data_IF_735630943240
#
_entry.id   IF_735630943240
#
_cell.length_a   1.000
_cell.length_b   1.000
_cell.length_c   1.000
_cell.angle_alpha   90.00
_cell.angle_beta   90.00
_cell.angle_gamma   90.00
#
_symmetry.space_group_name_H-M   'P 1'
#
loop_
_entity.id
_entity.type
_entity.pdbx_description
1 polymer ?
#
# COMPACT_ATOMS: atom_id res chain seq x y z
N UNK A 1 -38.25 85.75 5.78
CA UNK A 1 -38.68 84.56 5.88
C UNK A 1 -37.98 83.62 4.73
N UNK A 2 -38.19 84.00 3.45
CA UNK A 2 -37.45 83.28 2.60
C UNK A 2 -35.75 83.24 2.89
N UNK A 3 -35.38 83.93 3.45
CA UNK A 3 -33.88 84.12 3.44
C UNK A 3 -33.38 83.20 4.85
N UNK A 4 -33.99 83.64 5.66
CA UNK A 4 -33.73 82.31 6.82
C UNK A 4 -33.93 80.55 6.29
N UNK A 5 -34.83 80.69 5.41
CA UNK A 5 -34.97 79.25 5.20
C UNK A 5 -34.06 78.50 4.51
N UNK A 6 -33.44 78.90 3.25
CA UNK A 6 -32.39 79.47 2.29
C UNK A 6 -30.90 78.83 3.35
N UNK A 7 -30.66 79.91 4.10
CA UNK A 7 -29.37 79.49 5.30
C UNK A 7 -29.74 78.00 6.43
N UNK A 8 -30.93 78.26 6.39
CA UNK A 8 -31.03 76.48 7.19
C UNK A 8 -30.82 75.65 6.15
N UNK A 9 -31.09 75.43 5.36
CA UNK A 9 -30.94 74.37 4.13
C UNK A 9 -29.61 74.41 3.76
N UNK A 10 -28.54 75.45 3.48
CA UNK A 10 -27.26 75.39 3.27
C UNK A 10 -26.69 74.40 5.14
N UNK A 11 -26.76 75.42 5.76
CA UNK A 11 -26.10 74.44 6.97
C UNK A 11 -26.57 72.74 7.34
N UNK A 12 -27.76 72.41 6.66
CA UNK A 12 -28.17 71.12 5.94
C UNK A 12 -27.55 70.23 5.44
N UNK A 13 -26.94 71.11 3.93
CA UNK A 13 -26.07 70.48 3.04
C UNK A 13 -25.13 69.91 3.61
N UNK A 14 -24.18 71.10 4.01
CA UNK A 14 -23.22 71.33 4.72
C UNK A 14 -22.86 70.32 5.65
N UNK A 15 -23.88 70.11 6.74
CA UNK A 15 -23.79 68.76 7.48
C UNK A 15 -23.72 67.48 7.23
N UNK A 16 -24.84 67.16 6.20
CA UNK A 16 -24.84 66.51 5.09
C UNK A 16 -23.57 65.92 4.35
N UNK A 17 -23.01 66.55 3.97
CA UNK A 17 -21.90 66.58 2.98
C UNK A 17 -20.71 65.62 3.90
N UNK A 18 -20.67 66.32 5.43
CA UNK A 18 -19.82 65.78 6.00
C UNK A 18 -19.99 64.59 6.95
N UNK A 19 -21.46 64.23 6.72
CA UNK A 19 -21.69 62.77 7.41
C UNK A 19 -21.49 62.16 6.47
N UNK A 20 -21.65 62.06 4.94
CA UNK A 20 -21.39 61.47 3.95
C UNK A 20 -19.66 61.15 3.95
N UNK A 21 -18.80 62.31 4.12
CA UNK A 21 -17.27 62.29 4.47
C UNK A 21 -16.90 60.97 4.77
N UNK A 22 -17.43 61.25 6.33
CA UNK A 22 -16.96 60.11 7.50
C UNK A 22 -17.74 58.84 7.46
N UNK A 23 -19.07 58.62 6.90
CA UNK A 23 -19.44 57.50 6.42
C UNK A 23 -18.50 56.67 5.03
N UNK A 24 -17.92 57.20 4.20
CA UNK A 24 -17.49 56.71 3.25
C UNK A 24 -15.95 56.20 3.68
N UNK A 25 -15.60 57.65 4.46
CA UNK A 25 -14.16 57.21 5.18
C UNK A 25 -14.03 56.00 5.97
N UNK A 26 -14.93 55.65 6.69
CA UNK A 26 -15.01 54.71 8.18
C UNK A 26 -15.48 53.45 7.12
N UNK A 27 -15.77 53.24 5.76
CA UNK A 27 -15.30 52.09 4.70
C UNK A 27 -14.45 51.92 4.29
N UNK A 28 -13.22 52.73 4.17
CA UNK A 28 -11.93 52.75 4.13
C UNK A 28 -11.63 53.40 2.55
N UNK A 29 -12.71 54.10 2.26
CA UNK A 29 -12.59 55.52 0.76
C UNK A 29 -11.71 56.50 1.12
N UNK A 30 -11.04 56.65 0.78
CA UNK A 30 -10.42 58.01 1.15
C UNK A 30 -11.34 59.38 0.43
N UNK A 31 -11.64 60.48 0.77
CA UNK A 31 -12.40 61.47 0.61
C UNK A 31 -11.62 62.88 0.64
N UNK A 32 -11.54 63.05 -0.82
CA UNK A 32 -10.39 64.66 -0.60
C UNK A 32 -11.48 66.01 -0.47
N UNK A 33 -10.74 66.34 0.50
CA UNK A 33 -10.90 67.88 1.02
C UNK A 33 -12.04 68.48 0.20
N UNK A 34 -11.91 68.75 -1.46
CA UNK A 34 -12.41 69.35 -2.62
C UNK A 34 -13.69 68.41 -3.17
N UNK A 35 -14.12 67.82 -3.04
CA UNK A 35 -14.87 66.63 -3.50
C UNK A 35 -16.33 67.54 -3.47
N UNK A 36 -16.76 67.74 -4.53
CA UNK A 36 -18.23 68.09 -4.10
C UNK A 36 -19.41 67.15 -4.03
N UNK A 37 -20.51 67.38 -3.76
CA UNK A 37 -21.41 66.63 -3.17
C UNK A 37 -21.96 65.43 -4.67
N UNK A 38 -21.86 65.85 -5.69
CA UNK A 38 -21.65 65.11 -6.82
C UNK A 38 -20.90 64.15 -7.37
N UNK A 39 -19.40 64.56 -6.73
CA UNK A 39 -18.64 63.60 -6.73
C UNK A 39 -18.40 62.23 -6.14
N UNK A 40 -19.69 62.41 -4.78
CA UNK A 40 -19.41 61.65 -3.97
C UNK A 40 -20.19 59.95 -4.27
N UNK A 41 -21.04 60.25 -5.79
CA UNK A 41 -21.50 58.89 -6.05
C UNK A 41 -20.16 57.91 -6.36
N UNK A 42 -19.39 58.11 -7.14
CA UNK A 42 -17.89 57.72 -7.88
C UNK A 42 -17.41 57.71 -6.33
N UNK A 43 -17.06 57.94 -5.52
CA UNK A 43 -16.67 57.10 -4.11
C UNK A 43 -17.22 56.55 -3.70
N UNK A 44 -18.59 56.07 -3.32
CA UNK A 44 -19.35 55.12 -2.98
C UNK A 44 -18.96 54.15 -3.70
N UNK A 45 -19.01 54.47 -4.98
CA UNK A 45 -18.80 53.07 -6.03
C UNK A 45 -17.31 52.26 -5.51
N UNK A 46 -16.50 53.19 -4.89
CA UNK A 46 -15.05 52.36 -3.99
C UNK A 46 -15.38 51.20 -3.24
N UNK A 47 -16.52 51.86 -2.60
CA UNK A 47 -16.75 50.87 -1.33
C UNK A 47 -16.79 49.55 -1.72
N UNK A 48 -15.78 48.56 -0.48
CA UNK A 48 -15.48 47.31 -0.76
C UNK A 48 -16.70 46.83 -0.53
N UNK A 49 -17.22 45.83 -0.85
CA UNK A 49 -18.73 45.07 -0.64
C UNK A 49 -18.47 43.55 -0.51
N UNK A 50 -17.03 43.00 -1.19
CA UNK A 50 -17.11 42.10 -0.82
C UNK A 50 -16.11 41.67 0.38
N UNK A 51 -15.10 40.52 0.23
CA UNK A 51 -14.09 40.48 1.46
C UNK A 51 -12.76 40.25 0.52
N UNK A 52 -12.08 41.25 1.50
CA UNK A 52 -10.83 41.37 1.09
C UNK A 52 -9.73 39.79 1.50
N UNK A 53 -8.99 39.12 0.46
CA UNK A 53 -8.73 38.16 0.91
C UNK A 53 -7.31 37.91 0.52
N UNK A 54 -6.65 39.19 0.42
CA UNK A 54 -5.26 39.03 0.40
C UNK A 54 -4.22 38.39 1.29
N UNK A 55 -4.59 38.76 2.23
CA UNK A 55 -3.74 37.92 3.35
C UNK A 55 -4.04 36.47 4.06
N UNK A 56 -4.72 36.15 2.87
CA UNK A 56 -4.74 34.48 2.63
C UNK A 56 -3.36 34.03 2.44
N UNK A 57 -2.63 32.44 2.38
CA UNK A 57 -1.91 31.78 2.39
C UNK A 57 -1.66 30.31 2.23
N UNK A 58 -2.93 29.69 1.86
CA UNK A 58 -3.22 28.60 1.49
C UNK A 58 -2.93 28.60 -0.05
N UNK A 59 -2.04 27.53 -0.66
CA UNK A 59 -2.26 26.97 -1.97
C UNK A 59 -2.87 26.11 -2.36
N UNK A 60 -3.27 25.42 -4.07
CA UNK A 60 -4.08 24.61 -4.11
C UNK A 60 -3.68 22.88 -3.38
N UNK A 61 -2.19 22.82 -3.25
CA UNK A 61 -1.42 21.41 -2.94
C UNK A 61 -1.74 21.62 -1.65
N UNK A 62 -2.24 22.68 -0.77
CA UNK A 62 -2.37 22.47 0.97
C UNK A 62 -3.77 23.08 1.21
N UNK A 63 -4.94 22.36 0.05
CA UNK A 63 -6.13 22.46 0.28
C UNK A 63 -6.32 20.92 -0.25
N UNK A 64 -7.43 20.34 0.46
CA UNK A 64 -8.01 18.92 0.08
C UNK A 64 -8.81 18.94 -1.09
N UNK A 65 -8.11 17.85 -1.99
CA UNK A 65 -8.69 17.76 -3.47
C UNK A 65 -10.32 17.95 -3.93
N UNK A 66 -10.61 18.91 -4.61
CA UNK A 66 -11.93 18.82 -4.63
C UNK A 66 -12.52 19.66 -3.53
N UNK A 67 -12.15 20.61 -2.63
CA UNK A 67 -12.87 22.04 -1.87
C UNK A 67 -12.41 23.25 -2.58
N UNK A 68 -12.76 23.84 -2.39
CA UNK A 68 -13.11 25.32 -2.66
C UNK A 68 -12.10 26.02 -1.82
N UNK A 69 -11.70 27.63 -1.90
CA UNK A 69 -11.81 28.33 -1.09
C UNK A 69 -10.74 29.48 -1.73
N UNK A 70 -10.91 30.92 -1.09
CA UNK A 70 -10.59 32.01 -1.63
C UNK A 70 -9.41 32.45 -1.28
N UNK A 71 -8.31 33.21 -2.22
CA UNK A 71 -7.20 33.32 -1.87
C UNK A 71 -6.68 34.47 -2.51
N UNK A 72 -6.45 35.66 -2.56
CA UNK A 72 -5.94 37.00 -2.88
C UNK A 72 -6.63 37.12 -4.47
N UNK A 73 -7.81 37.59 -3.87
CA UNK A 73 -9.14 38.00 -4.59
C UNK A 73 -9.59 36.08 -5.83
N UNK A 74 -8.52 34.85 -5.85
CA UNK A 74 -8.62 34.21 -6.96
C UNK A 74 -9.82 32.63 -6.18
N UNK A 75 -10.47 32.49 -6.67
CA UNK A 75 -11.14 30.84 -6.82
C UNK A 75 -9.97 29.57 -6.29
N UNK A 76 -9.67 29.60 -5.24
CA UNK A 76 -8.60 27.90 -5.27
C UNK A 76 -9.32 26.98 -5.04
N UNK A 77 -9.08 26.00 -6.47
CA UNK A 77 -9.28 24.12 -6.01
C UNK A 77 -8.29 23.87 -5.50
N UNK A 78 -8.33 22.81 -4.66
CA UNK A 78 -7.86 22.12 -3.93
C UNK A 78 -7.15 20.67 -4.34
N UNK A 79 -5.79 20.62 -4.53
CA UNK A 79 -5.28 19.41 -4.84
C UNK A 79 -4.42 18.54 -4.46
N UNK A 80 -4.14 18.77 -3.04
CA UNK A 80 -4.24 17.96 -1.91
C UNK A 80 -4.64 16.55 -2.05
N UNK A 81 -4.11 15.36 -2.45
CA UNK A 81 -4.20 14.04 -2.77
C UNK A 81 -5.02 13.36 -1.62
N UNK A 82 -6.51 12.70 -1.68
CA UNK A 82 -7.10 12.09 -0.03
C UNK A 82 -6.87 10.96 -0.97
N UNK A 83 -5.93 10.06 -0.15
CA UNK A 83 -5.35 8.43 0.03
C UNK A 83 -6.70 7.78 0.88
N UNK A 84 -7.47 8.72 1.83
CA UNK A 84 -8.31 7.80 2.74
C UNK A 84 -7.53 6.65 3.50
N UNK A 85 -8.60 5.61 3.69
CA UNK A 85 -7.80 4.50 4.66
C UNK A 85 -6.50 3.77 3.73
N UNK A 86 -5.77 3.10 3.72
CA UNK A 86 -4.91 2.74 3.43
C UNK A 86 -4.84 1.11 3.36
N UNK A 87 -4.08 -0.05 3.50
CA UNK A 87 -3.70 -0.92 4.26
C UNK A 87 -2.40 -1.99 3.48
N UNK A 88 -1.85 -1.95 4.03
CA UNK A 88 -0.11 -2.83 3.41
C UNK A 88 0.20 -4.04 4.61
N UNK A 89 0.14 -5.21 3.76
CA UNK A 89 1.23 -6.41 4.57
C UNK A 89 2.39 -6.35 4.16
N UNK A 90 3.29 -6.84 5.15
CA UNK A 90 4.45 -6.38 4.77
C UNK A 90 5.10 -8.03 5.35
N UNK A 91 6.07 -8.25 4.92
CA UNK A 91 7.08 -9.70 5.07
C UNK A 91 7.96 -9.21 5.83
N UNK A 92 8.69 -9.65 6.74
CA UNK A 92 9.89 -9.28 7.06
C UNK A 92 11.04 -9.28 6.04
N UNK A 93 11.85 -7.61 6.07
CA UNK A 93 12.98 -7.65 5.17
C UNK A 93 12.26 -6.10 4.45
N UNK A 94 11.05 -6.20 4.18
CA UNK A 94 9.77 -5.49 3.06
C UNK A 94 10.19 -3.68 4.06
N UNK A 95 10.11 -2.87 3.02
CA UNK A 95 9.61 -1.11 3.56
C UNK A 95 8.28 -0.86 2.71
N UNK A 96 7.10 -0.03 3.48
CA UNK A 96 6.08 0.63 2.80
C UNK A 96 6.65 2.03 3.09
N UNK A 97 6.57 2.45 1.50
CA UNK A 97 6.39 3.68 2.00
C UNK A 97 4.97 4.33 1.89
N UNK A 98 4.70 5.25 2.61
CA UNK A 98 3.45 6.14 3.20
C UNK A 98 3.32 7.14 1.57
N UNK A 99 2.48 6.70 0.74
CA UNK A 99 2.16 7.72 -0.11
C UNK A 99 2.09 8.97 -0.16
N UNK A 100 2.30 10.24 -0.68
CA UNK A 100 1.92 11.70 -0.18
C UNK A 100 0.57 12.06 -0.29
N UNK A 101 0.31 12.85 0.13
CA UNK A 101 -1.43 13.29 0.12
C UNK A 101 -2.08 13.48 1.73
N UNK A 102 -3.68 13.07 1.89
CA UNK A 102 -4.09 13.46 3.34
C UNK A 102 -4.70 11.72 3.38
N UNK A 103 -4.23 11.48 4.58
CA UNK A 103 -4.75 10.02 5.31
C UNK A 103 -5.85 10.24 6.06
N UNK A 104 -6.74 9.25 6.07
CA UNK A 104 -7.77 9.34 7.00
C UNK A 104 -7.70 9.52 8.46
N UNK A 105 -6.30 8.55 8.66
CA UNK A 105 -6.10 7.62 10.26
C UNK A 105 -6.45 6.35 10.04
N UNK A 106 -7.05 5.55 9.34
CA UNK A 106 -7.76 4.21 9.75
C UNK A 106 -6.83 3.62 8.95
N UNK A 107 -5.97 3.99 8.18
CA UNK A 107 -5.16 3.12 7.31
C UNK A 107 -4.41 2.03 8.54
N UNK A 108 -3.75 1.12 8.00
CA UNK A 108 -2.80 0.01 8.83
C UNK A 108 -1.46 -0.49 7.86
N UNK A 109 -0.50 -0.74 8.40
CA UNK A 109 0.56 -1.45 7.91
C UNK A 109 0.88 -2.50 9.05
N UNK A 110 0.72 -3.97 8.71
CA UNK A 110 0.73 -5.03 9.05
C UNK A 110 2.15 -5.89 8.95
N UNK A 111 2.85 -6.45 9.70
CA UNK A 111 3.96 -7.42 9.43
C UNK A 111 3.46 -8.50 9.58
N UNK A 112 3.64 -9.16 8.48
CA UNK A 112 3.43 -10.99 8.53
C UNK A 112 4.58 -11.69 8.58
N UNK A 113 4.45 -12.61 9.55
CA UNK A 113 5.35 -13.58 9.41
C UNK A 113 5.15 -14.51 7.60
N UNK A 114 6.65 -14.84 7.69
CA UNK A 114 7.12 -15.72 6.10
C UNK A 114 6.34 -17.11 6.58
N UNK A 115 4.83 -17.10 5.86
CA UNK A 115 4.79 -18.55 5.64
C UNK A 115 5.54 -19.42 5.03
N UNK A 116 6.06 -19.95 4.94
CA UNK A 116 6.41 -21.76 4.66
C UNK A 116 5.82 -21.77 3.97
N UNK A 117 5.63 -21.66 1.88
CA UNK A 117 4.59 -22.76 1.33
C UNK A 117 4.94 -23.72 1.63
N UNK A 118 4.33 -24.54 2.14
CA UNK A 118 4.36 -26.32 2.05
C UNK A 118 3.87 -26.95 1.06
N UNK A 119 4.63 -27.03 -0.19
CA UNK A 119 4.19 -28.01 -1.27
C UNK A 119 3.83 -29.21 -0.56
N UNK A 120 2.43 -29.53 -1.40
CA UNK A 120 2.16 -31.57 -1.34
C UNK A 120 1.56 -31.82 -2.54
N UNK A 121 2.09 -32.96 -2.84
CA UNK A 121 1.78 -34.00 -3.92
C UNK A 121 0.71 -34.88 -3.84
N UNK A 122 -0.20 -35.13 -4.11
CA UNK A 122 -0.84 -36.31 -3.90
C UNK A 122 -1.31 -37.02 -5.37
N UNK A 123 -0.62 -37.93 -5.43
CA UNK A 123 -0.84 -38.91 -6.64
C UNK A 123 -2.00 -39.49 -6.69
N UNK A 124 -3.12 -39.55 -7.66
CA UNK A 124 -4.16 -40.48 -7.28
C UNK A 124 -4.15 -41.33 -8.64
N UNK A 125 -4.50 -42.52 -8.22
CA UNK A 125 -4.82 -43.77 -9.08
C UNK A 125 -6.00 -43.18 -10.60
N UNK A 126 -5.89 -43.91 -11.73
CA UNK A 126 -6.67 -43.54 -12.75
C UNK A 126 -8.10 -44.13 -12.08
N UNK A 127 -9.09 -43.26 -12.40
CA UNK A 127 -10.18 -43.72 -12.33
C UNK A 127 -10.79 -43.50 -10.74
N UNK A 128 -10.18 -42.99 -9.72
CA UNK A 128 -10.48 -42.77 -8.24
C UNK A 128 -11.47 -41.77 -8.20
N UNK A 129 -12.44 -41.24 -7.50
CA UNK A 129 -13.41 -40.27 -7.24
C UNK A 129 -13.05 -39.39 -5.77
N UNK A 130 -11.89 -39.81 -5.18
CA UNK A 130 -11.51 -39.46 -3.57
C UNK A 130 -11.49 -37.58 -4.12
N UNK A 131 -11.89 -37.40 -2.63
CA UNK A 131 -12.15 -36.20 -2.40
C UNK A 131 -11.08 -35.47 -1.38
N UNK A 132 -9.97 -35.11 -1.78
CA UNK A 132 -8.46 -34.81 -1.46
C UNK A 132 -9.15 -33.34 -0.64
N UNK A 133 -10.07 -33.51 0.90
CA UNK A 133 -9.71 -32.13 1.56
C UNK A 133 -8.56 -31.97 2.75
N UNK A 134 -8.15 -31.14 2.52
CA UNK A 134 -6.62 -31.05 3.23
C UNK A 134 -6.98 -29.61 4.65
N UNK A 135 -7.25 -29.85 5.60
CA UNK A 135 -7.17 -28.25 6.52
C UNK A 135 -5.86 -28.26 6.78
N UNK A 136 -4.83 -27.24 6.79
CA UNK A 136 -3.53 -26.72 7.71
C UNK A 136 -4.10 -26.86 8.78
N UNK A 137 -3.37 -27.24 10.13
CA UNK A 137 -3.82 -27.25 11.26
C UNK A 137 -3.39 -25.72 12.15
N UNK A 138 -2.73 -24.93 11.16
CA UNK A 138 -2.56 -23.77 12.06
C UNK A 138 -2.75 -22.49 10.95
N UNK A 139 -3.91 -22.44 10.63
CA UNK A 139 -3.73 -21.27 8.92
C UNK A 139 -5.63 -21.22 9.35
N UNK A 140 -6.25 -19.84 9.56
CA UNK A 140 -7.19 -19.37 9.62
C UNK A 140 -7.87 -19.57 8.09
N UNK A 141 -6.98 -20.12 7.15
CA UNK A 141 -7.59 -20.74 5.68
C UNK A 141 -7.06 -22.23 5.08
N UNK A 142 -8.60 -22.65 4.85
CA UNK A 142 -8.25 -24.21 4.47
C UNK A 142 -8.09 -23.97 2.86
N UNK A 143 -7.16 -25.19 2.65
CA UNK A 143 -6.87 -24.92 1.05
C UNK A 143 -7.78 -26.52 0.70
N UNK A 144 -9.06 -26.46 0.10
CA UNK A 144 -9.64 -27.62 -0.62
C UNK A 144 -9.08 -27.51 -2.11
N UNK A 145 -8.46 -28.69 -2.65
CA UNK A 145 -8.10 -28.90 -4.09
C UNK A 145 -9.17 -29.93 -4.26
N UNK A 146 -9.79 -29.27 -5.42
CA UNK A 146 -11.17 -30.45 -6.24
C UNK A 146 -10.14 -31.09 -7.43
N UNK A 147 -10.18 -31.98 -7.56
CA UNK A 147 -9.68 -33.04 -8.75
C UNK A 147 -10.69 -33.84 -9.69
N UNK A 148 -11.30 -33.75 -10.11
CA UNK A 148 -12.17 -34.45 -10.78
C UNK A 148 -11.38 -35.09 -12.36
N UNK A 149 -11.06 -36.13 -12.42
CA UNK A 149 -10.66 -36.92 -13.80
C UNK A 149 -11.94 -37.71 -13.94
N UNK A 150 -12.24 -37.09 -15.32
CA UNK A 150 -13.59 -37.91 -15.95
C UNK A 150 -12.67 -38.13 -17.43
N UNK A 151 -12.46 -39.33 -18.15
CA UNK A 151 -11.65 -39.54 -19.37
C UNK A 151 -12.97 -39.05 -20.55
N UNK A 152 -12.04 -38.11 -21.18
CA UNK A 152 -12.25 -37.54 -22.67
C UNK A 152 -12.79 -35.91 -22.31
N UNK A 153 -11.28 -35.67 -22.77
CA UNK A 153 -11.25 -34.05 -23.16
C UNK A 153 -12.24 -33.14 -22.06
N UNK A 154 -11.14 -33.09 -21.00
CA UNK A 154 -11.45 -31.38 -20.07
C UNK A 154 -9.75 -30.78 -19.68
N UNK A 155 -10.08 -29.65 -19.64
CA UNK A 155 -9.26 -28.91 -19.03
C UNK A 155 -9.55 -29.34 -17.46
N UNK A 156 -8.49 -29.06 -16.54
CA UNK A 156 -8.76 -29.58 -15.07
C UNK A 156 -8.08 -27.71 -14.92
N UNK A 157 -9.38 -26.99 -14.32
CA UNK A 157 -9.35 -25.99 -13.66
C UNK A 157 -8.79 -26.12 -12.41
N UNK A 158 -7.33 -25.82 -12.07
CA UNK A 158 -6.61 -25.27 -10.58
C UNK A 158 -7.44 -23.91 -10.46
N UNK A 159 -8.63 -24.14 -9.15
CA UNK A 159 -9.31 -23.70 -8.66
C UNK A 159 -8.20 -23.47 -6.98
N UNK A 160 -7.79 -22.68 -6.35
CA UNK A 160 -6.97 -22.32 -5.16
C UNK A 160 -7.98 -21.17 -4.92
N UNK A 161 -9.02 -21.79 -3.80
CA UNK A 161 -9.95 -20.80 -2.88
C UNK A 161 -9.02 -20.40 -1.32
N UNK A 162 -8.38 -19.11 -1.94
CA UNK A 162 -7.77 -18.67 -0.85
C UNK A 162 -9.01 -18.46 -0.26
N UNK A 163 -9.54 -18.45 0.82
CA UNK A 163 -10.49 -18.05 2.20
C UNK A 163 -10.28 -16.35 2.49
N UNK A 164 -9.49 -15.94 1.99
CA UNK A 164 -9.38 -14.60 2.28
C UNK A 164 -8.92 -13.76 1.08
N UNK A 165 -10.27 -13.81 0.30
CA UNK A 165 -10.20 -12.70 -0.92
C UNK A 165 -11.32 -12.62 -0.95
N UNK A 166 -12.85 -12.67 0.11
CA UNK A 166 -13.68 -11.93 -0.49
C UNK A 166 -13.47 -10.44 0.74
N UNK A 167 -12.54 -9.71 0.00
CA UNK A 167 -12.37 -8.36 0.36
C UNK A 167 -13.46 -7.81 -0.95
N UNK A 168 -14.32 -7.74 -0.39
CA UNK A 168 -15.20 -6.68 -1.17
C UNK A 168 -14.81 -5.55 -1.51
N UNK A 169 -14.35 -5.11 -2.90
CA UNK A 169 -14.45 -3.60 -3.24
C UNK A 169 -15.63 -2.77 -2.63
N UNK A 170 -15.45 -1.61 -2.17
CA UNK A 170 -16.15 -1.06 -1.40
C UNK A 170 -17.40 -0.34 -2.31
N UNK A 171 -17.93 -1.11 -3.26
CA UNK A 171 -18.94 -0.84 -4.16
C UNK A 171 -19.65 -2.11 -4.23
N UNK A 172 -19.64 -3.45 -3.61
CA UNK A 172 -20.23 -4.89 -3.57
C UNK A 172 -20.49 -5.62 -4.62
N UNK A 173 -19.34 -5.03 -5.93
CA UNK A 173 -19.80 -6.23 -6.84
C UNK A 173 -18.94 -7.67 -7.27
N UNK A 174 -19.52 -8.22 -7.00
CA UNK A 174 -19.26 -9.75 -7.42
C UNK A 174 -19.17 -10.01 -8.88
N UNK A 175 -18.67 -10.34 -9.79
CA UNK A 175 -18.70 -10.65 -10.86
C UNK A 175 -18.39 -12.39 -10.82
N UNK A 176 -19.67 -12.55 -10.84
CA UNK A 176 -19.15 -14.67 -11.68
C UNK A 176 -20.81 -14.66 -12.63
N UNK A 177 -20.48 -15.07 -13.73
CA UNK A 177 -21.91 -15.38 -14.75
C UNK A 177 -21.32 -16.40 -15.68
N UNK A 178 -21.19 -18.04 -15.57
CA UNK A 178 -21.34 -18.63 -16.31
C UNK A 178 -22.02 -18.46 -17.34
N UNK A 179 -21.97 -18.68 -18.60
CA UNK A 179 -22.76 -18.80 -19.52
C UNK A 179 -23.24 -19.98 -20.02
N UNK A 180 -24.44 -20.48 -19.39
CA UNK A 180 -24.98 -21.99 -20.06
C UNK A 180 -25.95 -21.06 -21.31
N UNK A 181 -25.85 -21.94 -22.71
CA UNK A 181 -26.79 -21.03 -23.44
C UNK A 181 -27.56 -20.94 -23.76
N UNK A 182 -28.83 -19.50 -23.95
CA UNK A 182 -29.97 -19.82 -23.74
C UNK A 182 -29.99 -17.84 -24.63
N UNK A 183 -31.16 -17.84 -25.23
CA UNK A 183 -31.13 -16.49 -25.77
C UNK A 183 -31.61 -16.07 -24.88
N UNK A 184 -31.40 -14.93 -24.17
CA UNK A 184 -32.03 -13.96 -23.59
C UNK A 184 -31.48 -12.49 -23.95
N UNK A 185 -32.37 -11.36 -24.08
CA UNK A 185 -32.19 -9.67 -24.35
C UNK A 185 -31.82 -9.52 -22.40
N UNK A 186 -30.17 -9.39 -22.34
CA UNK A 186 -29.98 -7.88 -21.26
C UNK A 186 -30.29 -6.31 -21.29
N UNK A 187 -31.60 -6.30 -20.39
CA UNK A 187 -32.10 -4.99 -20.32
C UNK A 187 -31.75 -4.22 -18.91
N UNK A 188 -30.14 -3.58 -19.02
CA UNK A 188 -30.29 -2.77 -17.88
C UNK A 188 -30.04 -1.46 -17.93
N UNK A 189 -30.66 -0.69 -16.81
CA UNK A 189 -31.17 0.73 -17.03
C UNK A 189 -30.10 1.23 -15.65
N UNK A 190 -29.34 1.57 -16.21
CA UNK A 190 -28.52 2.67 -15.13
C UNK A 190 -28.75 4.28 -15.01
N UNK A 191 -29.34 4.68 -13.77
CA UNK A 191 -29.35 6.37 -13.31
C UNK A 191 -28.14 6.82 -12.99
N UNK A 192 -27.73 7.52 -13.50
CA UNK A 192 -26.52 8.06 -12.55
C UNK A 192 -25.59 8.29 -13.19
N UNK A 193 -24.30 9.09 -12.70
CA UNK A 193 -23.07 9.37 -13.52
C UNK A 193 -21.80 8.64 -14.03
N UNK A 194 -21.69 7.11 -13.55
CA UNK A 194 -20.81 6.44 -13.80
C UNK A 194 -20.82 5.04 -14.81
N UNK A 195 -21.05 5.12 -15.79
CA UNK A 195 -20.94 4.51 -16.97
C UNK A 195 -19.22 4.57 -17.36
N UNK A 196 -18.56 4.02 -16.78
CA UNK A 196 -17.07 4.02 -17.57
C UNK A 196 -16.85 3.11 -18.65
N UNK A 197 -17.22 2.23 -18.66
CA UNK A 197 -16.71 1.22 -19.65
C UNK A 197 -17.98 0.05 -19.89
N UNK A 198 -18.40 -0.73 -21.22
CA UNK A 198 -19.04 -1.59 -21.54
C UNK A 198 -18.29 -2.74 -22.49
N UNK A 199 -17.85 -3.67 -21.68
CA UNK A 199 -17.03 -4.78 -22.84
C UNK A 199 -18.19 -6.15 -23.07
N UNK A 200 -17.89 -5.97 -24.46
CA UNK A 200 -18.47 -7.10 -25.06
C UNK A 200 -17.66 -8.05 -25.65
N UNK A 201 -17.73 -9.36 -25.37
CA UNK A 201 -17.00 -10.29 -26.11
C UNK A 201 -17.07 -11.22 -27.21
N UNK A 202 -17.25 -11.51 -28.01
CA UNK A 202 -17.75 -12.35 -29.05
C UNK A 202 -16.79 -13.71 -29.19
N UNK A 203 -17.35 -14.59 -28.85
CA UNK A 203 -16.62 -15.91 -29.22
C UNK A 203 -16.96 -16.50 -30.90
N UNK A 204 -15.43 -16.48 -31.84
CA UNK A 204 -15.83 -16.67 -32.86
C UNK A 204 -17.06 -16.76 -34.16
N UNK A 205 -16.47 -16.20 -35.42
CA UNK A 205 -17.20 -16.40 -36.95
C UNK A 205 -18.59 -16.40 -37.15
N UNK A 206 -19.37 -15.50 -36.71
CA UNK A 206 -20.50 -14.90 -37.39
C UNK A 206 -20.96 -13.84 -36.91
N UNK A 207 -20.36 -13.12 -37.04
CA UNK A 207 -21.18 -11.74 -36.03
C UNK A 207 -22.39 -11.20 -36.79
N UNK A 208 -23.60 -10.88 -36.15
CA UNK A 208 -24.77 -10.44 -37.13
C UNK A 208 -24.36 -9.14 -36.20
N UNK A 209 -24.77 -7.82 -36.80
CA UNK A 209 -24.11 -6.40 -36.69
C UNK A 209 -24.82 -6.00 -35.64
N UNK A 210 -24.01 -5.67 -34.36
CA UNK A 210 -24.49 -4.85 -33.12
C UNK A 210 -24.72 -3.57 -33.88
N UNK A 211 -25.37 -3.28 -33.04
CA UNK A 211 -26.44 -1.71 -32.99
C UNK A 211 -25.82 -1.26 -31.38
N UNK A 212 -25.48 -0.26 -31.41
CA UNK A 212 -25.37 0.54 -29.82
C UNK A 212 -26.14 1.99 -30.05
N UNK A 213 -27.35 2.49 -29.39
CA UNK A 213 -27.85 3.64 -29.51
C UNK A 213 -27.50 4.32 -27.84
N UNK A 214 -26.28 4.97 -27.92
CA UNK A 214 -26.43 5.89 -26.64
C UNK A 214 -26.74 6.78 -26.81
N UNK A 215 -27.58 7.43 -25.97
CA UNK A 215 -28.84 8.82 -25.33
C UNK A 215 -28.06 9.51 -24.29
N UNK A 216 -27.78 10.74 -24.47
CA UNK A 216 -27.27 10.88 -22.83
C UNK A 216 -28.26 12.28 -22.87
N UNK A 217 -28.41 12.20 -21.84
CA UNK A 217 -29.50 13.26 -21.41
C UNK A 217 -28.47 14.67 -21.00
N UNK A 218 -28.26 15.78 -21.29
CA UNK A 218 -27.77 17.28 -20.93
C UNK A 218 -28.70 17.87 -19.95
N UNK A 219 -27.60 17.54 -18.73
CA UNK A 219 -28.71 18.90 -17.66
C UNK A 219 -27.80 19.74 -17.35
N UNK A 220 -27.50 20.87 -18.12
CA UNK A 220 -27.08 21.67 -18.04
C UNK A 220 -28.09 22.53 -17.16
N UNK A 221 -27.28 22.63 -15.71
CA UNK A 221 -28.05 23.86 -14.83
C UNK A 221 -26.40 24.04 -13.59
N UNK A 222 -26.34 25.10 -13.15
CA UNK A 222 -26.61 26.22 -13.29
C UNK A 222 -25.37 27.00 -12.64
N UNK A 223 -24.68 27.90 -12.59
CA UNK A 223 -24.03 29.00 -11.68
C UNK A 223 -23.21 30.25 -12.91
N UNK A 224 -24.24 30.43 -13.51
CA UNK A 224 -23.75 31.43 -14.22
C UNK A 224 -24.47 33.27 -13.45
N UNK A 225 -24.15 33.12 -11.94
CA UNK A 225 -25.25 34.44 -11.42
C UNK A 225 -24.65 35.63 -11.54
N UNK A 226 -25.03 35.95 -12.40
CA UNK A 226 -25.59 37.54 -12.51
C UNK A 226 -26.95 38.01 -12.98
N UNK A 227 -27.94 37.78 -12.94
CA UNK A 227 -28.96 38.44 -13.08
C UNK A 227 -28.73 39.97 -12.60
N UNK A 228 -28.15 40.32 -13.09
CA UNK A 228 -28.92 42.06 -13.43
C UNK A 228 -30.07 41.82 -14.39
N UNK A 229 -30.87 42.02 -13.57
CA UNK A 229 -31.97 42.70 -13.58
C UNK A 229 -32.35 44.05 -14.15
N UNK A 230 -31.26 44.67 -15.11
CA UNK A 230 -32.09 45.70 -15.53
C UNK A 230 -32.54 47.02 -14.63
N UNK A 231 -31.73 47.61 -14.00
CA UNK A 231 -31.72 48.77 -13.77
C UNK A 231 -31.60 50.37 -14.81
N UNK A 232 -32.27 50.64 -15.40
CA UNK A 232 -32.14 51.86 -16.17
C UNK A 232 -31.58 52.48 -15.42
N UNK A 233 -30.22 52.21 -16.29
CA UNK A 233 -28.77 53.59 -16.57
C UNK A 233 -27.59 52.42 -16.22
N UNK A 234 -26.65 52.81 -17.00
CA UNK A 234 -25.61 51.95 -17.47
C UNK A 234 -24.82 52.17 -16.27
N UNK A 235 -24.95 52.12 -15.11
CA UNK A 235 -23.70 51.75 -13.79
C UNK A 235 -23.80 50.22 -13.54
N UNK A 236 -22.47 49.96 -14.43
CA UNK A 236 -21.54 48.68 -14.01
C UNK A 236 -21.47 48.55 -12.23
N UNK A 237 -22.25 47.74 -11.80
CA UNK A 237 -22.26 47.24 -10.32
C UNK A 237 -20.58 46.57 -10.18
N UNK A 238 -19.83 47.62 -9.79
CA UNK A 238 -18.29 47.52 -9.57
C UNK A 238 -18.07 46.82 -8.25
N UNK A 239 -18.22 45.55 -8.21
CA UNK A 239 -17.79 44.88 -6.80
C UNK A 239 -16.29 44.94 -6.89
N UNK A 240 -15.99 46.14 -5.86
CA UNK A 240 -15.12 45.83 -4.96
C UNK A 240 -15.07 44.91 -3.95
N UNK A 241 -14.08 43.44 -3.42
CA UNK A 241 -13.69 42.79 -2.85
C UNK A 241 -14.09 41.67 -3.74
N UNK A 242 -14.35 40.35 -3.13
CA UNK A 242 -14.06 39.00 -3.44
C UNK A 242 -15.43 38.31 -2.84
N UNK A 243 -16.67 37.96 -3.63
CA UNK A 243 -17.95 36.76 -2.78
C UNK A 243 -16.94 35.22 -2.72
N UNK A 244 -17.42 35.26 -1.53
CA UNK A 244 -16.76 33.94 -1.06
C UNK A 244 -17.37 33.02 -0.83
N UNK A 245 -18.38 33.08 -0.95
CA UNK A 245 -20.44 32.16 -0.82
C UNK A 245 -19.86 30.78 -1.20
N UNK A 246 -19.19 30.79 -2.35
CA UNK A 246 -19.72 28.77 -3.25
C UNK A 246 -18.71 28.69 -2.86
N UNK A 247 -17.54 29.07 -1.73
CA UNK A 247 -16.51 28.41 -1.37
C UNK A 247 -16.73 26.98 -0.36
N UNK A 248 -16.18 25.66 -0.47
CA UNK A 248 -16.90 24.23 0.18
C UNK A 248 -15.87 24.03 1.02
N UNK A 249 -14.03 24.79 1.15
CA UNK A 249 -13.51 24.15 2.46
C UNK A 249 -13.42 24.65 3.65
N UNK A 250 -13.57 23.64 4.70
CA UNK A 250 -13.51 23.34 6.22
C UNK A 250 -12.64 23.77 6.33
N UNK A 251 -11.69 24.60 7.92
CA UNK A 251 -10.54 24.45 8.67
C UNK A 251 -9.70 22.70 8.27
N UNK A 252 -10.50 21.93 8.77
CA UNK A 252 -10.03 20.63 8.21
C UNK A 252 -9.68 20.51 7.56
N UNK A 253 -10.18 20.57 5.86
CA UNK A 253 -9.25 20.67 4.47
C UNK A 253 -8.30 21.11 4.09
N UNK A 254 -7.62 22.23 5.56
CA UNK A 254 -6.74 23.03 4.89
C UNK A 254 -5.40 22.74 5.73
N UNK A 255 -4.72 22.65 5.08
CA UNK A 255 -3.07 22.49 5.69
C UNK A 255 -2.70 23.36 7.26
N UNK A 256 -2.81 22.94 8.20
CA UNK A 256 -2.43 23.08 9.23
C UNK A 256 -1.42 24.59 9.35
N UNK A 257 -1.85 26.24 9.81
CA UNK A 257 -1.33 27.70 9.37
C UNK A 257 -1.47 27.95 8.06
N UNK A 258 -1.94 27.39 7.21
CA UNK A 258 -2.63 28.16 6.24
C UNK A 258 -3.79 28.83 6.43
N UNK A 259 -4.33 29.86 5.75
CA UNK A 259 -5.29 30.18 5.56
C UNK A 259 -5.96 30.37 4.61
N UNK A 260 -7.20 30.53 4.47
CA UNK A 260 -8.04 30.54 3.50
C UNK A 260 -9.60 31.34 3.50
N UNK A 261 -10.29 32.17 2.55
CA UNK A 261 -11.21 32.49 2.63
C UNK A 261 -12.78 32.04 2.31
N UNK A 262 -13.87 31.35 3.05
CA UNK A 262 -15.07 30.85 2.77
C UNK A 262 -16.09 31.52 3.44
N UNK A 263 -17.02 31.83 2.68
CA UNK A 263 -18.17 32.40 3.03
C UNK A 263 -18.02 33.40 4.06
N UNK A 264 -17.20 34.71 3.51
CA UNK A 264 -16.86 35.46 4.43
C UNK A 264 -16.12 35.49 5.08
N UNK A 265 -15.80 34.07 5.79
CA UNK A 265 -14.69 34.04 7.22
C UNK A 265 -13.54 33.50 6.49
N UNK A 266 -12.23 34.85 7.41
CA UNK A 266 -10.97 33.76 7.36
C UNK A 266 -10.94 32.54 7.75
N UNK A 267 -10.59 31.25 7.26
CA UNK A 267 -10.19 30.21 7.94
C UNK A 267 -8.95 29.97 8.27
N UNK A 268 -8.36 29.25 9.60
CA UNK A 268 -7.39 28.69 9.78
C UNK A 268 -7.26 27.29 9.64
N UNK A 269 -6.18 27.13 8.81
CA UNK A 269 -6.38 25.32 8.68
C UNK A 269 -5.83 24.64 9.90
N UNK A 270 -6.28 23.39 9.77
CA UNK A 270 -6.25 22.63 10.97
C UNK A 270 -5.86 21.22 10.69
N UNK A 271 -5.71 20.71 9.50
CA UNK A 271 -5.18 19.56 9.25
C UNK A 271 -3.41 19.24 9.26
N UNK A 272 -3.54 18.50 10.16
CA UNK A 272 -2.18 17.98 10.26
C UNK A 272 -1.26 17.44 9.49
N UNK A 273 -0.20 18.48 9.50
CA UNK A 273 0.92 18.16 8.72
C UNK A 273 2.17 16.99 9.64
N UNK A 274 2.25 15.79 9.46
CA UNK A 274 2.71 14.53 9.98
C UNK A 274 4.30 14.79 8.95
N UNK A 275 4.56 15.16 8.08
CA UNK A 275 5.61 15.18 7.11
C UNK A 275 6.04 13.14 6.54
N UNK A 276 7.54 13.27 6.85
CA UNK A 276 7.75 11.82 6.77
C UNK A 276 7.82 11.07 7.88
N UNK A 277 6.64 10.23 8.51
CA UNK A 277 6.98 9.38 9.57
C UNK A 277 7.72 8.05 8.96
N UNK A 278 8.18 8.00 10.38
CA UNK A 278 9.25 6.15 10.43
C UNK A 278 8.70 5.79 11.35
N UNK A 279 8.63 4.40 10.82
CA UNK A 279 8.08 2.91 11.82
C UNK A 279 9.31 1.71 12.15
N UNK A 280 9.35 1.41 12.65
CA UNK A 280 10.44 0.25 12.26
C UNK A 280 9.29 -1.09 13.52
N UNK A 281 9.23 -2.20 13.15
CA UNK A 281 8.20 -3.05 13.76
C UNK A 281 9.23 -4.27 13.66
N UNK A 282 8.45 -5.44 13.88
CA UNK A 282 8.65 -6.49 13.91
C UNK A 282 7.78 -7.78 13.01
N UNK A 283 7.61 -8.59 12.81
CA UNK A 283 6.51 -9.21 12.53
C UNK A 283 5.25 -9.72 13.14
N UNK A 284 4.62 -9.39 13.04
CA UNK A 284 2.96 -9.52 13.37
C UNK A 284 2.42 -8.08 14.11
N UNK A 285 3.85 -7.20 13.92
CA UNK A 285 3.12 -6.13 14.16
C UNK A 285 2.07 -5.35 13.50
N UNK A 286 1.69 -4.21 13.76
CA UNK A 286 0.95 -3.19 13.68
C UNK A 286 1.00 -1.65 13.84
N UNK A 287 1.35 -1.23 12.69
CA UNK A 287 1.37 0.28 12.37
C UNK A 287 -0.02 1.49 11.92
N UNK A 288 -0.81 2.07 12.85
CA UNK A 288 -2.08 2.75 12.20
C UNK A 288 -1.16 3.99 11.64
N UNK A 289 -1.38 4.63 10.26
CA UNK A 289 -0.42 5.32 9.80
C UNK A 289 -1.75 6.71 10.32
N UNK A 290 -0.98 7.88 10.84
CA UNK A 290 -1.45 8.98 11.58
C UNK A 290 -2.35 9.57 10.56
N UNK A 291 -3.90 10.14 10.94
CA UNK A 291 -4.68 11.10 10.02
C UNK A 291 -4.03 12.62 9.94
N UNK A 292 -4.45 12.65 8.53
CA UNK A 292 -3.55 14.20 7.90
C UNK A 292 -2.76 14.20 7.05
N UNK A 293 -1.99 15.32 6.99
CA UNK A 293 -0.87 15.18 5.54
C UNK A 293 0.14 14.36 5.59
N UNK A 294 0.73 13.63 4.79
CA UNK A 294 1.84 13.07 4.78
C UNK A 294 3.12 13.15 3.27
N UNK A 295 4.30 13.90 3.71
CA UNK A 295 5.04 14.31 2.86
C UNK A 295 5.45 12.97 1.60
N UNK A 296 5.26 12.13 1.38
CA UNK A 296 5.50 11.05 0.43
C UNK A 296 6.79 9.92 0.72
N UNK A 297 7.32 10.74 1.93
CA UNK A 297 8.70 10.61 2.57
C UNK A 297 8.60 9.41 3.36
N UNK A 298 7.75 9.10 3.91
CA UNK A 298 7.56 8.43 5.29
C UNK A 298 7.56 7.01 4.96
N UNK A 299 8.22 6.35 5.95
CA UNK A 299 8.73 5.10 5.96
C UNK A 299 8.21 3.70 6.99
N UNK A 300 7.39 3.01 6.71
CA UNK A 300 7.31 1.98 7.53
C UNK A 300 7.87 0.38 7.37
N UNK A 301 8.98 -0.33 7.79
CA UNK A 301 9.73 -1.14 7.74
C UNK A 301 9.68 -2.52 8.79
N UNK A 302 9.31 -3.56 8.17
CA UNK A 302 9.25 -4.84 9.41
C UNK A 302 10.81 -5.48 9.13
N UNK A 303 11.60 -5.03 10.05
CA UNK A 303 12.56 -5.93 10.40
C UNK A 303 12.51 -7.85 10.22
N UNK A 304 13.43 -7.95 9.48
CA UNK A 304 13.77 -9.15 9.54
C UNK A 304 13.95 -9.65 10.71
N UNK A 305 13.59 -10.24 11.65
CA UNK A 305 14.01 -11.02 12.91
C UNK A 305 15.03 -11.65 12.47
N UNK A 306 16.33 -11.81 12.00
CA UNK A 306 17.72 -12.23 12.49
C UNK A 306 16.96 -13.09 13.63
N UNK A 307 16.53 -14.57 14.40
CA UNK A 307 16.94 -14.80 15.65
C UNK A 307 18.24 -15.02 16.01
N UNK A 308 19.02 -13.75 16.63
CA UNK A 308 20.14 -13.79 16.59
C UNK A 308 20.57 -14.24 18.49
N UNK A 309 19.51 -15.41 17.89
CA UNK A 309 20.05 -16.55 18.59
C UNK A 309 21.36 -17.30 17.06
N UNK A 310 22.18 -16.94 17.86
CA UNK A 310 23.09 -17.32 17.01
C UNK A 310 23.08 -18.77 16.56
N UNK A 311 22.35 -19.00 15.45
CA UNK A 311 22.87 -20.41 14.69
C UNK A 311 24.43 -20.67 13.91
N UNK A 312 24.69 -20.54 15.49
CA UNK A 312 26.15 -21.78 14.67
C UNK A 312 25.12 -22.59 14.10
N UNK A 313 25.26 -23.52 12.75
CA UNK A 313 25.06 -24.38 12.47
C UNK A 313 26.09 -25.43 13.36
N UNK A 314 25.79 -25.54 14.23
CA UNK A 314 26.58 -26.31 15.69
C UNK A 314 27.09 -27.59 15.20
N UNK A 315 27.25 -28.21 13.71
CA UNK A 315 27.48 -29.17 13.76
C UNK A 315 28.78 -28.35 11.83
N UNK A 316 29.46 -28.33 11.07
CA UNK A 316 30.14 -28.52 10.21
C UNK A 316 30.07 -30.00 9.68
N UNK A 317 29.97 -29.63 8.64
CA UNK A 317 30.25 -31.39 7.77
C UNK A 317 30.94 -31.01 6.63
N UNK A 318 31.90 -32.30 6.34
CA UNK A 318 32.82 -32.26 5.02
C UNK A 318 32.34 -34.42 4.51
N UNK A 319 31.89 -34.00 3.03
CA UNK A 319 32.09 -34.90 2.49
C UNK A 319 33.30 -35.41 2.08
N UNK A 320 33.75 -36.73 2.36
CA UNK A 320 34.72 -37.32 1.83
C UNK A 320 35.00 -38.65 1.01
N UNK A 321 35.44 -39.27 0.20
CA UNK A 321 35.30 -40.04 -0.98
C UNK A 321 36.65 -40.79 -0.89
N UNK A 322 38.08 -40.35 -0.39
CA UNK A 322 39.51 -41.21 -0.45
C UNK A 322 39.65 -41.15 1.19
N UNK A 323 41.08 -42.16 1.30
CA UNK A 323 41.12 -42.57 2.16
C UNK A 323 42.27 -41.57 3.26
N UNK A 324 42.21 -40.51 2.47
CA UNK A 324 43.49 -39.62 3.28
C UNK A 324 42.84 -38.03 3.10
N UNK A 325 41.47 -37.49 3.21
CA UNK A 325 40.68 -36.41 3.06
C UNK A 325 41.37 -35.33 3.94
N UNK A 326 41.35 -34.24 2.62
CA UNK A 326 41.60 -33.03 3.55
C UNK A 326 40.14 -32.41 3.88
N UNK A 327 40.37 -31.89 5.02
CA UNK A 327 39.18 -31.48 5.90
C UNK A 327 39.53 -30.41 7.14
N UNK A 328 38.80 -29.16 7.05
CA UNK A 328 39.45 -27.91 7.10
C UNK A 328 37.90 -27.33 8.11
N UNK A 329 37.70 -27.79 9.21
CA UNK A 329 36.75 -27.35 10.22
C UNK A 329 37.42 -25.77 10.49
N UNK A 330 36.58 -24.88 10.64
CA UNK A 330 36.03 -23.58 11.09
C UNK A 330 36.46 -23.55 12.74
N UNK A 331 35.69 -24.37 13.30
CA UNK A 331 35.94 -24.46 14.95
C UNK A 331 37.03 -25.40 15.28
N UNK A 332 37.35 -24.95 16.50
CA UNK A 332 38.48 -26.11 17.17
C UNK A 332 38.20 -27.06 18.23
N UNK A 333 36.84 -26.51 18.53
CA UNK A 333 36.07 -27.12 19.69
C UNK A 333 34.97 -28.08 18.81
N UNK A 334 34.33 -29.21 20.20
CA UNK A 334 33.53 -30.26 20.00
C UNK A 334 34.48 -31.41 18.86
N UNK A 335 33.64 -32.78 19.04
CA UNK A 335 34.70 -34.22 18.66
C UNK A 335 34.18 -34.15 17.00
N UNK A 336 34.91 -34.80 16.64
CA UNK A 336 35.20 -35.31 15.13
C UNK A 336 34.42 -36.55 15.27
N UNK A 337 33.65 -36.45 14.33
CA UNK A 337 32.69 -38.18 14.02
C UNK A 337 32.53 -38.36 12.98
N UNK A 338 32.20 -39.23 12.03
CA UNK A 338 31.98 -39.73 10.86
C UNK A 338 30.34 -40.68 10.70
N UNK A 339 30.28 -40.71 9.43
CA UNK A 339 29.12 -41.32 9.36
C UNK A 339 29.01 -42.04 7.52
N UNK A 340 28.89 -43.05 7.08
CA UNK A 340 29.13 -43.36 6.13
C UNK A 340 29.46 -45.39 6.25
N UNK A 341 29.94 -45.24 5.10
CA UNK A 341 30.63 -46.73 4.27
C UNK A 341 32.28 -46.72 3.93
N UNK A 342 33.14 -47.89 3.72
CA UNK A 342 34.42 -47.85 3.33
C UNK A 342 34.15 -49.35 3.10
N UNK A 343 35.44 -49.62 1.88
CA UNK A 343 35.92 -51.34 2.13
C UNK A 343 37.14 -51.04 2.89
N UNK A 344 37.62 -52.22 3.22
CA UNK A 344 39.09 -52.74 3.55
C UNK A 344 39.28 -54.14 2.66
N UNK A 345 40.56 -54.08 2.11
CA UNK A 345 41.08 -55.01 1.80
C UNK A 345 42.56 -55.46 2.52
N UNK A 346 42.41 -56.79 2.28
CA UNK A 346 43.25 -57.47 2.86
C UNK A 346 44.04 -58.69 1.90
N UNK A 347 45.25 -58.72 1.93
CA UNK A 347 45.90 -59.61 1.02
C UNK A 347 46.46 -60.84 2.01
N UNK A 348 46.02 -62.05 1.30
CA UNK A 348 46.89 -63.06 2.21
C UNK A 348 47.75 -63.95 1.49
N UNK A 349 48.80 -64.58 2.33
CA UNK A 349 50.39 -65.07 1.78
C UNK A 349 50.14 -65.58 0.73
N UNK A 350 48.57 -66.78 -0.44
CA UNK A 350 48.99 -67.29 -0.98
C UNK A 350 48.31 -66.27 -2.16
N UNK A 351 48.49 -64.76 -2.55
CA UNK A 351 47.80 -63.73 -3.54
C UNK A 351 45.82 -63.79 -3.39
N UNK A 352 45.43 -64.22 -2.90
CA UNK A 352 44.14 -64.43 -2.09
C UNK A 352 44.08 -63.18 -1.66
N UNK A 353 42.64 -62.20 -1.94
CA UNK A 353 42.03 -60.61 -1.54
C UNK A 353 41.02 -60.64 -1.22
N UNK A 354 40.70 -60.12 0.38
CA UNK A 354 39.36 -60.56 1.07
C UNK A 354 39.26 -58.95 1.04
N UNK A 355 38.04 -58.75 0.38
CA UNK A 355 37.16 -57.18 0.58
C UNK A 355 36.38 -56.89 1.32
N UNK A 356 36.13 -56.65 2.44
CA UNK A 356 34.64 -56.61 3.43
C UNK A 356 34.13 -54.75 3.30
N UNK A 357 33.34 -54.78 3.59
CA UNK A 357 32.47 -53.12 3.44
C UNK A 357 32.81 -53.16 5.48
N UNK A 358 33.12 -51.79 5.47
CA UNK A 358 33.01 -51.33 6.80
C UNK A 358 31.54 -50.20 6.95
N UNK A 359 31.00 -49.63 8.46
CA UNK A 359 29.52 -48.86 8.51
C UNK A 359 30.55 -47.66 9.23
N UNK A 360 30.65 -46.94 9.37
CA UNK A 360 30.93 -45.78 10.41
C UNK A 360 29.93 -45.01 11.08
N UNK A 361 29.88 -45.29 12.44
CA UNK A 361 29.23 -45.16 13.26
C UNK A 361 29.51 -43.88 14.57
N UNK A 362 29.72 -42.40 13.98
CA UNK A 362 30.04 -41.66 15.00
C UNK A 362 31.61 -41.82 15.01
N UNK A 363 31.99 -42.44 16.37
CA UNK A 363 33.34 -42.57 17.14
C UNK A 363 34.30 -44.07 16.80
N UNK A 364 33.29 -45.09 16.20
CA UNK A 364 33.42 -45.87 15.57
C UNK A 364 33.07 -46.74 14.10
N UNK A 365 33.70 -47.92 13.76
CA UNK A 365 33.32 -47.97 12.42
C UNK A 365 33.17 -49.90 12.97
N UNK A 366 31.99 -50.60 12.19
CA UNK A 366 31.76 -51.63 12.49
C UNK A 366 32.19 -52.61 11.11
N UNK A 367 32.66 -53.65 11.01
CA UNK A 367 32.69 -54.96 10.26
C UNK A 367 31.66 -55.91 10.72
N UNK A 368 31.34 -56.31 9.22
CA UNK A 368 30.30 -57.34 9.17
C UNK A 368 30.54 -58.96 9.62
N UNK A 369 30.22 -59.90 10.06
CA UNK A 369 30.69 -60.97 10.17
C UNK A 369 29.63 -61.80 9.38
N UNK A 370 29.88 -63.41 8.72
CA UNK A 370 29.58 -63.87 8.36
C UNK A 370 28.60 -64.54 9.28
N UNK A 371 28.87 -65.02 10.43
CA UNK A 371 28.18 -65.73 11.59
C UNK A 371 28.19 -64.89 12.85
N UNK A 372 27.49 -64.92 13.71
CA UNK A 372 26.97 -64.14 15.00
C UNK A 372 26.65 -62.78 14.65
N UNK A 373 27.47 -61.60 15.15
CA UNK A 373 26.87 -60.14 15.64
C UNK A 373 28.12 -59.54 14.94
N UNK A 374 27.89 -58.05 14.62
CA UNK A 374 29.10 -57.07 13.73
C UNK A 374 30.01 -56.91 15.16
N UNK A 375 31.38 -56.69 14.65
CA UNK A 375 32.24 -56.13 15.90
C UNK A 375 32.93 -55.03 15.73
N UNK A 376 32.41 -54.07 16.84
CA UNK A 376 32.79 -52.63 16.37
C UNK A 376 34.31 -52.29 17.01
N UNK A 377 34.64 -51.43 16.30
CA UNK A 377 36.32 -50.99 16.76
C UNK A 377 35.75 -49.19 16.72
N UNK A 378 36.22 -48.44 17.86
CA UNK A 378 36.40 -47.16 18.66
C UNK A 378 37.59 -46.39 17.13
N UNK A 379 37.24 -45.38 17.40
CA UNK A 379 37.98 -44.57 16.49
C UNK A 379 38.66 -43.54 16.95
N UNK A 380 39.97 -42.73 16.72
CA UNK A 380 40.59 -41.95 17.74
C UNK A 380 40.51 -40.79 16.11
N UNK A 381 39.15 -39.86 15.74
CA UNK A 381 39.61 -38.78 14.75
C UNK A 381 40.02 -37.87 15.30
N UNK A 382 40.98 -36.83 14.35
CA UNK A 382 42.01 -35.32 14.66
C UNK A 382 41.97 -34.84 13.27
N UNK A 383 42.24 -33.90 12.96
CA UNK A 383 42.74 -33.26 12.00
C UNK A 383 44.59 -32.78 12.16
N UNK A 384 45.30 -33.26 11.61
CA UNK A 384 46.37 -33.42 11.56
C UNK A 384 47.15 -32.63 10.06
N UNK A 385 48.08 -31.58 10.19
CA UNK A 385 48.09 -30.42 8.91
C UNK A 385 47.03 -30.73 7.91
N UNK A 386 46.02 -30.38 8.15
CA UNK A 386 44.63 -30.36 7.34
C UNK A 386 43.85 -31.21 6.73
N UNK A 387 44.31 -32.20 7.15
CA UNK A 387 44.01 -33.76 6.73
C UNK A 387 43.35 -34.39 7.66
N UNK A 388 42.05 -35.28 7.63
CA UNK A 388 41.33 -36.02 8.72
C UNK A 388 42.25 -37.47 9.23
N UNK A 389 42.79 -37.60 10.03
CA UNK A 389 43.63 -38.96 10.76
C UNK A 389 42.28 -39.53 11.94
N UNK A 390 43.44 -40.58 12.15
CA UNK A 390 42.59 -42.12 13.25
C UNK A 390 41.38 -43.32 12.35
N UNK A 391 41.36 -42.58 10.85
CA UNK A 391 40.47 -43.92 9.73
C UNK A 391 41.64 -45.17 10.23
N UNK A 392 40.60 -46.43 9.63
CA UNK A 392 40.94 -47.31 10.06
C UNK A 392 42.55 -47.93 9.01
N UNK A 393 43.26 -48.11 9.25
CA UNK A 393 44.59 -48.18 8.41
C UNK A 393 44.64 -49.22 7.15
N UNK A 394 43.44 -50.38 7.31
CA UNK A 394 43.56 -51.15 6.03
C UNK A 394 42.55 -50.69 5.19
N UNK A 395 41.72 -49.55 5.43
CA UNK A 395 41.25 -48.77 4.48
C UNK A 395 41.39 -48.36 3.14
N UNK A 396 40.19 -49.39 2.26
CA UNK A 396 40.59 -49.52 1.17
C UNK A 396 40.26 -48.15 -0.22
N UNK A 397 38.81 -47.57 0.34
CA UNK A 397 37.97 -47.14 -0.21
C UNK A 397 36.90 -46.53 0.81
N UNK A 398 36.54 -44.88 0.54
CA UNK A 398 35.13 -44.27 1.70
C UNK A 398 34.38 -43.81 0.63
N UNK A 399 33.68 -43.63 1.41
CA UNK A 399 32.04 -42.57 1.05
C UNK A 399 31.22 -42.24 2.51
N UNK A 400 31.65 -41.35 2.79
CA UNK A 400 31.30 -40.78 4.44
C UNK A 400 31.14 -38.85 4.59
N UNK A 401 29.95 -39.13 5.62
CA UNK A 401 30.25 -37.36 5.95
C UNK A 401 31.13 -37.30 7.39
N UNK A 402 32.23 -36.53 7.39
CA UNK A 402 32.33 -36.07 8.65
C UNK A 402 32.18 -34.90 9.12
N UNK A 403 31.73 -34.85 10.18
CA UNK A 403 31.27 -33.54 11.11
C UNK A 403 32.26 -33.37 12.44
N UNK A 404 31.81 -31.51 12.93
CA UNK A 404 32.51 -31.31 14.08
C UNK A 404 31.63 -30.86 14.33
N UNK A 405 31.13 -30.53 15.84
CA UNK A 405 29.84 -30.31 16.25
C UNK A 405 29.60 -30.14 17.48
N UNK A 406 28.74 -29.25 18.46
CA UNK A 406 28.88 -29.48 19.96
C UNK A 406 28.31 -30.62 20.46
#
# INVERSE_FOLDING_TARGET
MADTNIKTQISRLSGAKSDLATAITAKGVTVPDDTTLDGYAALVEQIDTGVDTSDATATAGEILSGKTAYVDGCKVTGTMTNKGKITANLVPGQTYTIPEGYHSGEGTVTGVSYRKAISYTKTLASGSNDIASYVLPEADYAISVFVKPYSYKSTATIGILCSELDKKADDGTLSYTKWDAGNGIINQTAEGTKLKSIHLYAGTDDMPSIKVTATASAEVLAEVGVYISRVGGNAALTVNGTDTSDATATAANILSGKTAYVDGAKLTGTMTNNGAVAKTMTANGSYTIPAGYHNGSGKVTVNVSSSSGSSNNNVEAYAITNTNPSVSFKRTDGAIKIWGYGTMTSSGGWGQQTTSLVAFEGDKYHKGAIYGSPSSTSLSLSISNGKLTGLPSGLTAINAIVTRGI
#
